data_IF_866990184628
#
_entry.id   IF_866990184628
#
_cell.length_a   1.000
_cell.length_b   1.000
_cell.length_c   1.000
_cell.angle_alpha   90.00
_cell.angle_beta   90.00
_cell.angle_gamma   90.00
#
_symmetry.space_group_name_H-M   'P 1'
#
loop_
_entity.id
_entity.type
_entity.pdbx_description
1 polymer ?
#
# COMPACT_ATOMS: atom_id res chain seq x y z
N UNK A 1 16.93 -8.23 22.54
CA UNK A 1 15.99 -7.60 21.97
C UNK A 1 14.88 -8.40 20.79
N UNK A 2 13.57 -7.93 21.43
CA UNK A 2 12.11 -8.26 20.64
C UNK A 2 11.97 -7.88 19.17
N UNK A 3 12.08 -7.68 18.33
CA UNK A 3 11.55 -7.16 16.89
C UNK A 3 10.23 -7.42 17.36
N UNK A 4 9.48 -6.71 16.81
CA UNK A 4 7.89 -6.37 16.66
C UNK A 4 7.82 -6.66 15.36
N UNK A 5 6.48 -7.84 15.52
CA UNK A 5 6.09 -7.91 13.95
C UNK A 5 5.57 -6.92 13.04
N UNK A 6 5.41 -6.04 13.57
CA UNK A 6 5.36 -4.65 12.45
C UNK A 6 6.41 -4.19 11.91
N UNK A 7 7.69 -3.85 12.19
CA UNK A 7 9.25 -3.59 12.18
C UNK A 7 9.52 -4.95 11.07
N UNK A 8 9.56 -6.68 11.68
CA UNK A 8 9.87 -7.07 10.97
C UNK A 8 9.78 -7.04 9.14
N UNK A 9 8.24 -6.72 9.56
CA UNK A 9 7.05 -6.68 8.13
C UNK A 9 7.47 -5.41 7.25
N UNK A 10 7.92 -4.33 7.38
CA UNK A 10 8.40 -3.47 7.46
C UNK A 10 9.55 -3.21 6.50
N UNK A 11 10.78 -4.20 7.02
CA UNK A 11 11.74 -4.34 6.55
C UNK A 11 11.56 -5.09 5.15
N UNK A 12 10.60 -6.30 5.37
CA UNK A 12 10.44 -7.10 4.20
C UNK A 12 9.67 -6.52 3.20
N UNK A 13 9.03 -5.94 3.20
CA UNK A 13 8.16 -4.92 2.35
C UNK A 13 9.19 -4.11 1.57
N UNK A 14 10.36 -3.80 1.84
CA UNK A 14 11.00 -2.61 1.07
C UNK A 14 11.51 -3.56 0.00
N UNK A 15 11.33 -4.73 0.14
CA UNK A 15 11.61 -5.63 -1.13
C UNK A 15 10.37 -5.67 -2.07
N UNK A 16 10.63 -5.07 -3.63
CA UNK A 16 9.02 -4.99 -4.36
C UNK A 16 8.34 -7.04 -4.35
N UNK A 17 9.24 -7.77 -4.65
CA UNK A 17 8.46 -8.45 -5.05
C UNK A 17 7.41 -9.16 -4.01
N UNK A 18 8.13 -8.91 -2.68
CA UNK A 18 7.71 -9.22 -1.45
C UNK A 18 6.78 -8.42 -1.49
N UNK A 19 6.52 -6.98 -1.42
CA UNK A 19 5.49 -5.66 -1.36
C UNK A 19 4.04 -6.64 -2.21
N UNK A 20 4.42 -7.10 -3.58
CA UNK A 20 3.78 -7.02 -5.05
C UNK A 20 2.91 -8.60 -4.41
N UNK A 21 3.72 -9.30 -3.34
CA UNK A 21 2.64 -10.47 -3.35
C UNK A 21 2.14 -10.22 -2.22
N UNK A 22 2.50 -9.08 -0.87
CA UNK A 22 1.92 -9.30 0.32
C UNK A 22 0.39 -8.51 -0.17
N UNK A 23 0.43 -7.87 -1.08
CA UNK A 23 -0.81 -7.15 -1.64
C UNK A 23 -1.56 -7.60 -2.69
N UNK A 24 -1.31 -8.79 -2.99
CA UNK A 24 -1.97 -9.78 -3.99
C UNK A 24 -2.65 -10.77 -3.01
N UNK A 25 -1.95 -11.42 -2.16
CA UNK A 25 -2.58 -11.97 -1.07
C UNK A 25 -3.79 -10.98 -0.13
N UNK A 26 -3.21 -9.76 0.50
CA UNK A 26 -4.29 -9.24 1.02
C UNK A 26 -5.76 -8.79 0.33
N UNK A 27 -5.79 -8.85 -1.51
CA UNK A 27 -6.57 -8.62 -2.43
C UNK A 27 -7.67 -9.95 -2.15
N UNK A 28 -6.82 -11.08 -1.76
CA UNK A 28 -7.85 -12.56 -1.94
C UNK A 28 -8.93 -11.97 -1.05
N UNK A 29 -8.92 -11.46 0.17
CA UNK A 29 -9.69 -11.09 0.85
C UNK A 29 -10.80 -10.18 0.60
N UNK A 30 -12.38 -10.44 0.38
CA UNK A 30 -13.26 -10.22 -0.26
C UNK A 30 -13.55 -8.71 0.55
N UNK A 31 -12.70 -8.12 1.60
CA UNK A 31 -13.01 -6.67 2.41
C UNK A 31 -11.76 -5.85 1.72
N UNK A 32 -12.28 -4.85 1.02
CA UNK A 32 -11.84 -3.82 0.88
C UNK A 32 -10.29 -3.14 1.46
N UNK A 33 -11.12 -3.21 3.16
CA UNK A 33 -10.31 -2.69 4.28
C UNK A 33 -9.04 -3.53 4.58
N UNK A 34 -9.02 -4.60 4.22
CA UNK A 34 -7.83 -5.41 4.14
C UNK A 34 -6.57 -4.89 3.18
N UNK A 35 -7.13 -4.62 1.84
CA UNK A 35 -6.15 -4.66 0.95
C UNK A 35 -5.40 -3.25 1.50
N UNK A 36 -6.37 -2.14 1.35
CA UNK A 36 -6.20 -0.75 2.05
C UNK A 36 -5.10 -0.71 2.82
N UNK A 37 -5.29 -1.51 4.15
CA UNK A 37 -4.65 -1.81 5.16
C UNK A 37 -3.21 -2.51 5.21
N UNK A 38 -3.14 -3.07 4.35
CA UNK A 38 -2.05 -3.74 3.47
C UNK A 38 -1.51 -2.65 2.72
N UNK A 39 -1.76 -1.85 1.92
CA UNK A 39 -1.52 -0.78 0.85
C UNK A 39 -0.68 0.14 1.97
N UNK A 40 -1.18 0.72 3.06
CA UNK A 40 -0.48 1.40 3.66
C UNK A 40 0.64 1.13 4.36
N UNK A 41 0.82 0.06 4.66
CA UNK A 41 2.13 -0.57 5.14
C UNK A 41 3.00 -0.81 3.80
N UNK A 42 2.62 -1.13 2.92
CA UNK A 42 3.67 -0.97 1.68
C UNK A 42 4.43 0.57 1.66
N UNK A 43 3.34 1.88 1.76
CA UNK A 43 3.88 2.62 1.46
C UNK A 43 4.36 3.52 2.14
N UNK A 44 4.33 3.06 3.82
CA UNK A 44 4.94 3.70 5.17
C UNK A 44 6.83 2.62 5.19
N UNK A 45 6.23 1.34 4.36
CA UNK A 45 7.97 0.93 3.95
C UNK A 45 8.67 1.38 2.42
N UNK A 46 7.97 1.58 1.83
CA UNK A 46 8.39 2.05 0.68
C UNK A 46 8.45 3.61 -0.12
N UNK A 47 8.61 4.54 1.28
CA UNK A 47 9.44 5.85 0.94
C UNK A 47 8.59 6.65 1.62
N UNK A 48 7.51 6.32 2.30
CA UNK A 48 6.50 6.80 3.72
C UNK A 48 5.78 7.80 2.84
N UNK A 49 4.78 8.05 4.01
CA UNK A 49 3.27 8.73 3.58
C UNK A 49 3.83 10.39 2.50
N UNK A 50 4.65 10.88 3.06
CA UNK A 50 5.18 12.27 2.58
C UNK A 50 5.56 11.96 0.97
N UNK A 51 6.81 11.29 1.09
CA UNK A 51 7.73 11.04 -0.20
C UNK A 51 6.46 10.42 -1.51
N UNK A 52 5.63 8.97 -0.91
CA UNK A 52 4.44 8.62 -1.90
C UNK A 52 3.56 9.61 -2.35
N UNK A 53 3.19 10.36 -1.18
CA UNK A 53 2.06 11.51 -1.75
C UNK A 53 2.46 12.31 -3.02
N UNK A 54 3.99 13.22 -2.30
CA UNK A 54 4.61 14.23 -3.47
C UNK A 54 4.27 12.96 -4.76
N UNK A 55 5.11 11.98 -4.46
CA UNK A 55 5.32 11.44 -6.55
C UNK A 55 3.91 10.68 -6.67
N UNK A 56 2.67 10.94 -6.24
CA UNK A 56 1.52 10.16 -6.71
C UNK A 56 0.55 11.94 -6.68
N UNK A 57 1.33 12.81 -6.95
CA UNK A 57 0.68 14.03 -6.72
C UNK A 57 -0.56 14.36 -5.95
N UNK A 58 -0.17 14.01 -4.92
CA UNK A 58 -1.78 13.91 -3.38
C UNK A 58 -0.94 14.88 -2.94
N UNK A 59 -2.19 15.39 -1.61
CA UNK A 59 -1.50 16.13 -0.49
C UNK A 59 -1.86 15.10 0.33
N UNK A 60 -1.10 14.86 1.64
CA UNK A 60 -0.65 13.84 2.68
C UNK A 60 -1.73 13.49 3.23
N UNK A 61 -2.43 14.77 2.71
CA UNK A 61 -3.88 14.63 4.10
C UNK A 61 -4.94 13.52 3.09
N UNK A 62 -5.07 13.96 1.89
CA UNK A 62 -5.50 13.66 0.51
C UNK A 62 -5.21 11.70 0.44
N UNK A 63 -3.87 11.31 1.15
CA UNK A 63 -2.91 9.81 1.10
C UNK A 63 -3.85 9.33 2.37
N UNK A 64 -3.40 9.92 3.33
CA UNK A 64 -4.39 9.58 4.37
C UNK A 64 -5.51 9.28 4.82
N UNK A 65 -6.18 9.95 4.14
CA UNK A 65 -8.20 9.55 3.98
C UNK A 65 -8.23 8.33 2.91
N UNK A 66 -6.95 8.52 1.64
CA UNK A 66 -7.48 7.80 0.82
C UNK A 66 -6.85 6.29 1.18
N UNK A 67 -6.06 5.90 1.91
CA UNK A 67 -5.50 4.04 2.65
C UNK A 67 -6.34 3.85 3.86
N UNK A 68 -7.06 5.05 4.56
CA UNK A 68 -8.17 4.77 5.89
C UNK A 68 -9.05 3.57 5.15
N UNK A 69 -8.95 2.43 6.21
CA UNK A 69 -9.69 1.57 5.91
C UNK A 69 -10.94 1.82 6.11
N UNK A 70 -11.53 2.75 7.25
CA UNK A 70 -13.12 2.69 7.70
C UNK A 70 -13.01 3.79 6.44
N UNK A 71 -12.46 4.46 5.64
CA UNK A 71 -13.18 5.91 5.04
C UNK A 71 -12.46 5.74 3.69
N UNK A 72 -11.89 4.61 3.33
CA UNK A 72 -11.15 4.74 2.44
C UNK A 72 -11.72 4.27 1.10
N UNK A 73 -11.91 5.10 -0.34
CA UNK A 73 -12.78 4.32 -1.39
C UNK A 73 -11.99 5.30 -2.75
N UNK A 74 -10.64 4.52 -2.80
CA UNK A 74 -10.07 5.15 -4.00
C UNK A 74 -10.53 5.05 -5.46
N UNK A 75 -10.60 6.01 -6.18
CA UNK A 75 -11.00 5.44 -7.77
C UNK A 75 -9.27 4.42 -7.90
N UNK A 76 -9.71 4.26 -9.11
CA UNK A 76 -8.54 3.21 -9.89
C UNK A 76 -7.39 4.31 -10.37
N UNK A 77 -7.62 5.72 -10.52
CA UNK A 77 -6.57 6.48 -11.38
C UNK A 77 -5.78 6.50 -10.07
N UNK A 78 -6.58 6.73 -8.85
CA UNK A 78 -5.53 7.41 -7.43
C UNK A 78 -4.90 6.32 -6.82
N UNK A 79 -5.59 4.89 -7.14
CA UNK A 79 -4.73 3.78 -6.93
C UNK A 79 -3.70 3.87 -7.33
N UNK A 80 -3.50 3.88 -8.62
CA UNK A 80 -2.43 3.13 -9.83
C UNK A 80 -1.30 4.40 -9.31
N UNK A 81 -1.54 5.51 -9.02
CA UNK A 81 -0.81 6.84 -8.30
C UNK A 81 -0.18 6.04 -7.33
N UNK A 82 -0.93 5.65 -6.47
CA UNK A 82 0.06 5.66 -5.12
C UNK A 82 0.91 4.18 -5.27
N UNK A 83 0.17 2.85 -6.19
CA UNK A 83 1.17 1.98 -6.50
C UNK A 83 2.21 2.46 -6.92
N UNK A 84 2.36 3.29 -8.32
CA UNK A 84 3.25 3.88 -9.16
C UNK A 84 4.30 4.52 -8.42
N UNK A 85 4.38 5.37 -7.09
CA UNK A 85 4.80 6.18 -6.59
C UNK A 85 5.97 5.17 -5.63
N UNK A 86 5.15 3.60 -4.96
CA UNK A 86 5.43 3.07 -4.23
C UNK A 86 6.63 2.18 -4.96
N UNK A 87 6.63 1.60 -6.54
CA UNK A 87 7.42 1.18 -7.74
C UNK A 87 6.82 -0.05 -7.59
N UNK A 88 5.35 -0.33 -7.95
CA UNK A 88 4.93 -1.09 -7.99
C UNK A 88 3.67 -1.02 -9.48
N UNK A 89 3.07 -1.62 -9.80
CA UNK A 89 1.91 -1.69 -10.46
C UNK A 89 0.53 -2.48 -10.37
N UNK A 90 -0.25 -2.51 -10.86
CA UNK A 90 -1.52 -2.88 -10.78
C UNK A 90 -1.33 -4.42 -12.18
N UNK A 91 -2.10 -5.22 -11.41
CA UNK A 91 -1.96 -6.45 -12.64
C UNK A 91 -2.84 -7.64 -12.50
N UNK A 92 -3.35 -8.31 -12.88
CA UNK A 92 -4.48 -9.73 -12.52
C UNK A 92 -3.87 -10.47 -12.99
N UNK A 93 -4.56 -11.57 -12.72
CA UNK A 93 -4.17 -13.08 -12.92
C UNK A 93 -5.17 -14.20 -12.73
N UNK A 94 -5.42 -15.01 -13.87
CA UNK A 94 -6.08 -15.78 -13.41
C UNK A 94 -6.70 -16.62 -12.58
N UNK A 95 -7.58 -16.99 -12.30
CA UNK A 95 -8.26 -17.95 -11.30
C UNK A 95 -8.19 -18.82 -11.43
#
# INVERSE_FOLDING_TARGET
MTIKHDDWLLEQLKDAEFAAEFLNAANEDDDPKTYLTALRKVVEARGGMALVAEKAHLSRETLYRTLSSARGNPTIKTLNAVLKATGLKFGVSAQ
#
